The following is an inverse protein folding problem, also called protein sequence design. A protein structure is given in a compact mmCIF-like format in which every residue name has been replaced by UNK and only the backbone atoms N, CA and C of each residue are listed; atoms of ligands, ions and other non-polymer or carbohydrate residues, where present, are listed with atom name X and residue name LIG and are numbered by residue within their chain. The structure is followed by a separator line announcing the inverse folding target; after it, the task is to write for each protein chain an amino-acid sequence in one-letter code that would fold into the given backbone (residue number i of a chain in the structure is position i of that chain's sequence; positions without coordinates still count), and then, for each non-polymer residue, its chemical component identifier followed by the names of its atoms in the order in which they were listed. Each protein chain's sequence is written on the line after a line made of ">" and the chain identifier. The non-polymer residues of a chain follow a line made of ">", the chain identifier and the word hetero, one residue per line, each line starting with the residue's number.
data_IF_175408003491
#
_entry.id   IF_175408003491
#
_cell.length_a   1.000
_cell.length_b   1.000
_cell.length_c   1.000
_cell.angle_alpha   90.00
_cell.angle_beta   90.00
_cell.angle_gamma   90.00
#
_symmetry.space_group_name_H-M   'P 1'
#
loop_
_entity.id
_entity.type
_entity.pdbx_description
1 polymer ?
#
# COMPACT_ATOMS: atom_id res chain seq x y z
N UNK A 1 -0.96 -21.95 0.08
CA UNK A 1 -1.00 -19.85 0.10
C UNK A 1 -0.03 -18.89 -0.27
N UNK A 2 1.30 -19.26 0.59
CA UNK A 2 2.00 -17.40 0.26
C UNK A 2 2.70 -18.12 -1.10
N UNK A 3 2.69 -19.29 -1.76
CA UNK A 3 3.33 -19.23 -3.27
C UNK A 3 2.40 -19.20 -4.29
N UNK A 4 1.25 -19.10 -3.84
CA UNK A 4 -0.03 -19.31 -4.74
C UNK A 4 -1.04 -17.80 -4.79
N UNK A 5 -0.49 -17.15 -3.90
CA UNK A 5 -0.56 -15.41 -3.82
C UNK A 5 0.18 -14.84 -4.70
N UNK A 6 1.50 -15.36 -4.10
CA UNK A 6 3.06 -14.75 -5.16
C UNK A 6 2.86 -14.80 -6.84
N UNK A 7 2.51 -16.34 -6.77
CA UNK A 7 2.23 -16.50 -8.38
C UNK A 7 0.87 -15.88 -9.16
N UNK A 8 -0.12 -15.68 -8.24
CA UNK A 8 -1.30 -15.00 -9.13
C UNK A 8 -1.73 -13.48 -8.76
N UNK A 9 -1.07 -12.99 -7.93
CA UNK A 9 -0.83 -11.60 -7.96
C UNK A 9 0.24 -11.29 -8.45
N UNK A 10 1.27 -11.83 -9.19
CA UNK A 10 2.27 -11.22 -10.05
C UNK A 10 1.94 -9.83 -10.73
N UNK A 11 0.93 -10.57 -11.73
CA UNK A 11 0.65 -9.76 -12.80
C UNK A 11 -0.30 -8.25 -12.41
N UNK A 12 -0.71 -8.59 -10.89
CA UNK A 12 -1.26 -7.13 -10.10
C UNK A 12 -0.46 -6.58 -9.74
N UNK A 13 0.58 -6.91 -9.34
CA UNK A 13 2.08 -6.00 -8.93
C UNK A 13 2.74 -5.64 -9.89
N UNK A 14 2.99 -6.08 -10.77
CA UNK A 14 3.27 -5.43 -11.99
C UNK A 14 2.45 -4.29 -12.93
N UNK A 15 1.57 -4.36 -12.42
CA UNK A 15 0.39 -3.18 -13.22
C UNK A 15 0.32 -2.07 -12.23
N UNK A 16 0.64 -2.44 -10.53
CA UNK A 16 0.63 -1.14 -9.73
C UNK A 16 1.98 -1.00 -10.12
N UNK A 17 2.84 -1.23 -10.18
CA UNK A 17 4.63 -0.64 -10.11
C UNK A 17 4.48 -0.19 -11.80
N UNK A 18 3.60 -0.55 -12.85
CA UNK A 18 4.00 0.57 -13.80
C UNK A 18 2.98 1.50 -14.30
N UNK A 19 2.19 1.54 -13.18
CA UNK A 19 1.00 2.88 -12.82
C UNK A 19 1.75 3.54 -12.22
N UNK A 20 2.40 3.26 -10.88
CA UNK A 20 3.32 4.12 -10.12
C UNK A 20 4.48 4.85 -10.66
N UNK A 21 5.09 3.74 -11.47
CA UNK A 21 6.68 4.03 -12.17
C UNK A 21 6.09 5.09 -13.76
N UNK A 22 4.97 5.62 -13.32
CA UNK A 22 4.65 6.71 -14.42
C UNK A 22 4.49 7.75 -13.74
N UNK A 23 5.38 8.18 -12.49
CA UNK A 23 5.31 9.12 -11.53
C UNK A 23 7.05 9.37 -12.10
N UNK A 24 7.08 10.55 -11.99
CA UNK A 24 8.27 11.41 -11.50
C UNK A 24 8.83 12.07 -10.08
N UNK A 25 8.79 10.62 -9.37
CA UNK A 25 9.04 11.11 -7.69
C UNK A 25 10.10 11.87 -7.55
N UNK A 26 10.81 13.04 -8.09
CA UNK A 26 11.99 14.16 -7.84
C UNK A 26 10.77 15.21 -8.34
N UNK A 27 9.36 15.28 -8.88
CA UNK A 27 8.90 16.19 -8.84
C UNK A 27 8.00 15.88 -7.48
N UNK A 28 7.69 17.66 -6.84
CA UNK A 28 7.27 17.60 -5.93
C UNK A 28 5.48 17.36 -6.31
N UNK A 29 5.18 17.69 -7.55
CA UNK A 29 3.11 17.54 -7.32
C UNK A 29 2.94 15.92 -7.83
N UNK A 30 4.11 15.02 -8.40
CA UNK A 30 4.50 13.51 -8.29
C UNK A 30 4.56 13.10 -6.94
N UNK A 31 5.03 13.50 -6.48
CA UNK A 31 5.55 12.95 -5.50
C UNK A 31 4.42 13.10 -4.00
N UNK A 32 3.20 13.91 -4.13
CA UNK A 32 2.43 14.58 -3.43
C UNK A 32 1.03 13.48 -4.22
N UNK A 33 1.36 13.16 -5.28
CA UNK A 33 0.17 12.41 -5.69
C UNK A 33 0.60 11.15 -5.24
N UNK A 34 1.46 10.14 -5.37
CA UNK A 34 2.70 9.53 -4.85
C UNK A 34 1.78 8.65 -3.41
N UNK A 35 2.32 9.56 -2.42
CA UNK A 35 1.56 9.74 -1.21
C UNK A 35 0.51 10.01 -0.89
N UNK A 36 -0.50 10.79 -1.20
CA UNK A 36 -2.16 10.48 -0.77
C UNK A 36 -2.53 9.56 -1.48
N UNK A 37 -2.01 8.63 -2.58
CA UNK A 37 -2.75 7.68 -3.29
C UNK A 37 -2.54 6.91 -2.30
N UNK A 38 -1.14 6.70 -1.69
CA UNK A 38 -1.39 5.42 -1.05
C UNK A 38 -1.55 5.94 0.52
N UNK A 39 -1.84 7.36 0.96
CA UNK A 39 -2.46 7.10 2.17
C UNK A 39 -4.13 6.69 2.20
N UNK A 40 -5.07 6.96 0.99
CA UNK A 40 -6.44 6.92 1.00
C UNK A 40 -6.25 5.41 0.72
N UNK A 41 -5.80 4.59 0.24
CA UNK A 41 -5.42 3.27 -0.41
C UNK A 41 -5.10 2.73 0.78
N UNK A 42 -4.32 2.85 2.06
CA UNK A 42 -3.53 2.19 3.19
C UNK A 42 -5.10 2.70 4.56
N UNK A 43 -5.60 3.57 4.51
CA UNK A 43 -6.60 4.06 5.42
C UNK A 43 -7.50 3.18 5.18
N UNK A 44 -8.18 2.81 3.74
CA UNK A 44 -9.01 2.00 3.32
C UNK A 44 -9.26 0.84 4.06
N UNK A 45 -7.90 0.44 3.45
CA UNK A 45 -7.36 -1.38 3.42
C UNK A 45 -7.15 -1.24 5.03
N UNK A 46 -6.60 -0.94 5.64
CA UNK A 46 -6.39 -0.74 7.20
C UNK A 46 -7.51 -1.12 7.85
N UNK A 47 -8.58 -0.19 7.68
CA UNK A 47 -10.04 -0.17 8.29
C UNK A 47 -10.31 -1.20 8.00
N UNK A 48 -10.40 -2.36 7.04
CA UNK A 48 -10.93 -3.18 6.98
C UNK A 48 -9.96 -4.55 8.46
N UNK A 49 -9.34 -4.46 8.65
CA UNK A 49 -8.64 -5.12 9.42
C UNK A 49 -9.02 -4.97 10.80
N UNK A 50 -9.65 -4.11 11.00
CA UNK A 50 -9.91 -3.96 12.50
C UNK A 50 -10.84 -5.18 13.06
N UNK A 51 -10.75 -5.69 13.59
CA UNK A 51 -11.02 -6.83 14.78
C UNK A 51 -10.42 -7.71 14.28
N UNK A 52 -9.49 -7.97 13.30
CA UNK A 52 -8.72 -9.21 13.01
C UNK A 52 -7.84 -9.24 14.45
N UNK A 53 -7.98 -11.10 14.57
CA UNK A 53 -6.95 -11.95 14.88
C UNK A 53 -5.78 -11.74 14.66
N UNK A 54 -4.91 -12.17 15.59
CA UNK A 54 -3.52 -12.72 15.07
C UNK A 54 -3.04 -12.35 13.43
N UNK A 55 -2.62 -11.08 13.39
CA UNK A 55 -2.29 -10.28 12.23
C UNK A 55 -1.25 -9.75 12.66
N UNK A 56 0.19 -9.75 12.13
CA UNK A 56 0.98 -9.03 12.54
C UNK A 56 1.06 -7.44 12.73
N UNK A 57 1.43 -6.66 13.25
CA UNK A 57 1.52 -5.14 13.18
C UNK A 57 1.98 -4.38 12.18
N UNK A 58 0.30 -3.92 11.23
CA UNK A 58 0.30 -2.62 10.30
C UNK A 58 -0.31 -1.68 10.54
N UNK A 59 0.77 -0.59 10.06
CA UNK A 59 0.71 0.50 10.24
C UNK A 59 1.64 1.57 10.00
N UNK A 60 1.00 1.57 8.35
CA UNK A 60 0.94 2.40 7.04
C UNK A 60 0.03 3.70 7.13
N UNK A 61 -0.83 3.57 7.52
CA UNK A 61 -1.37 4.93 7.99
C UNK A 61 -0.80 6.09 8.48
N UNK A 62 -0.68 5.77 10.12
CA UNK A 62 0.40 6.71 10.44
C UNK A 62 1.91 7.52 9.72
N UNK A 63 2.30 6.39 8.75
CA UNK A 63 3.82 6.86 8.79
C UNK A 63 2.81 7.80 6.77
N UNK A 64 1.93 7.17 6.62
CA UNK A 64 1.58 8.45 5.61
C UNK A 64 0.74 9.60 5.77
N UNK A 65 -0.20 9.39 6.44
CA UNK A 65 -0.23 10.32 7.26
C UNK A 65 0.52 11.38 7.88
N UNK A 66 1.95 11.34 8.21
CA UNK A 66 2.91 12.39 8.85
C UNK A 66 3.60 12.36 7.46
N UNK A 67 3.50 11.62 6.75
CA UNK A 67 4.28 12.30 5.28
C UNK A 67 3.34 13.46 4.66
N UNK A 68 1.74 13.27 4.48
CA UNK A 68 0.95 14.23 3.75
C UNK A 68 0.90 15.42 4.72
N UNK A 69 1.08 15.35 6.11
CA UNK A 69 1.12 16.65 6.66
C UNK A 69 2.04 17.66 6.36
N UNK A 70 3.48 17.24 6.15
CA UNK A 70 4.81 17.40 5.75
C UNK A 70 4.21 17.73 4.37
N UNK A 71 3.80 17.56 3.40
CA UNK A 71 3.46 17.73 2.46
C UNK A 71 2.35 19.15 1.86
N UNK A 72 2.01 19.06 2.60
CA UNK A 72 0.49 19.79 3.10
C UNK A 72 -0.92 19.45 1.55
N UNK A 73 -0.94 17.98 2.22
CA UNK A 73 -1.89 17.58 1.49
C UNK A 73 -3.18 17.59 1.85
N UNK A 74 -4.18 18.24 1.31
CA UNK A 74 -5.69 18.33 1.76
C UNK A 74 -6.09 17.09 2.26
N UNK A 75 -7.58 17.25 3.23
CA UNK A 75 -8.20 16.44 3.58
C UNK A 75 -8.76 15.43 2.28
N UNK A 76 -8.90 14.06 2.46
CA UNK A 76 -9.47 13.48 1.51
C UNK A 76 -10.06 12.34 1.81
N UNK A 77 -11.74 12.10 1.93
CA UNK A 77 -12.64 11.30 2.76
C UNK A 77 -12.65 9.76 1.86
N UNK A 78 -12.65 10.14 0.70
CA UNK A 78 -12.63 9.66 -0.57
C UNK A 78 -11.95 7.71 -0.01
N UNK A 79 -12.82 6.72 -0.75
CA UNK A 79 -12.63 5.64 -0.54
C UNK A 79 -12.85 4.58 -1.51
N UNK A 80 -12.01 3.93 -2.02
CA UNK A 80 -11.67 2.86 -3.57
C UNK A 80 -12.90 2.24 -2.64
N UNK A 81 -13.73 1.98 -3.91
CA UNK A 81 -14.84 0.60 -4.29
C UNK A 81 -14.64 -0.02 -4.37
N UNK A 82 -13.41 -0.77 -4.59
CA UNK A 82 -12.60 -2.40 -4.81
C UNK A 82 -12.82 -2.82 -3.20
N UNK A 83 -12.59 -1.90 -2.42
CA UNK A 83 -12.75 -2.42 -1.08
C UNK A 83 -13.61 -2.22 -0.22
N UNK A 84 -15.13 -2.25 -0.78
CA UNK A 84 -16.73 -1.90 -0.65
C UNK A 84 -16.92 -3.59 -0.52
N UNK A 85 -17.65 -4.17 1.14
CA UNK A 85 -17.89 -5.65 1.26
C UNK A 85 -17.03 -6.11 1.85
N UNK A 86 -17.08 -7.07 2.71
CA UNK A 86 -16.42 -7.93 3.55
C UNK A 86 -15.22 -8.50 2.77
N UNK A 87 -14.47 -7.88 3.10
CA UNK A 87 -12.63 -8.48 2.64
C UNK A 87 -12.25 -9.47 3.72
N UNK A 88 -11.38 -10.47 3.29
CA UNK A 88 -10.59 -11.46 3.87
C UNK A 88 -9.00 -10.82 4.45
N UNK A 89 -8.80 -10.47 6.08
CA UNK A 89 -7.74 -9.41 6.37
C UNK A 89 -6.36 -10.20 5.51
N UNK A 90 -5.78 -11.80 5.68
CA UNK A 90 -4.68 -12.10 5.19
C UNK A 90 -4.46 -11.79 3.69
N UNK A 91 -5.19 -11.30 2.91
CA UNK A 91 -5.51 -11.04 1.74
C UNK A 91 -4.85 -9.32 1.79
N UNK A 92 -5.35 -8.36 2.54
CA UNK A 92 -5.22 -7.06 2.62
C UNK A 92 -3.60 -7.25 3.15
N UNK A 93 -3.36 -7.69 4.44
CA UNK A 93 -2.12 -8.13 5.24
C UNK A 93 -0.98 -8.56 4.17
N UNK A 94 -1.21 -8.93 2.87
CA UNK A 94 -0.08 -9.59 2.64
C UNK A 94 0.17 -8.59 1.18
N UNK A 95 -0.49 -7.76 0.63
CA UNK A 95 -0.39 -6.59 0.07
C UNK A 95 -0.08 -5.63 1.00
N UNK A 96 -0.25 -5.32 2.27
CA UNK A 96 0.27 -4.38 2.61
C UNK A 96 1.89 -4.26 3.44
N UNK A 97 1.93 -5.67 3.86
CA UNK A 97 3.17 -5.75 3.96
C UNK A 97 4.13 -6.36 3.00
N UNK A 98 3.14 -6.30 1.92
CA UNK A 98 4.31 -7.10 0.36
C UNK A 98 4.62 -5.52 -0.84
N UNK A 99 3.73 -4.63 -0.47
CA UNK A 99 3.61 -3.27 -1.43
C UNK A 99 4.87 -2.57 -1.24
N UNK A 100 5.43 -2.46 0.06
CA UNK A 100 6.70 -2.08 0.46
C UNK A 100 7.91 -2.67 -0.17
N UNK A 101 7.94 -3.76 -0.75
CA UNK A 101 8.99 -4.56 -1.51
C UNK A 101 8.23 -3.75 -2.93
N UNK A 102 8.24 -2.96 -3.34
CA UNK A 102 7.88 -1.89 -4.64
C UNK A 102 9.60 -1.35 -4.84
N UNK A 103 10.36 -2.16 -4.58
CA UNK A 103 11.76 -1.42 -4.34
C UNK A 103 12.41 -1.11 -5.36
N UNK A 104 11.63 -1.13 -6.36
CA UNK A 104 12.21 -0.21 -7.97
C UNK A 104 12.30 1.40 -7.84
N UNK A 105 11.60 2.02 -7.23
CA UNK A 105 11.18 3.14 -7.11
C UNK A 105 12.41 3.74 -6.08
N UNK A 106 12.07 3.08 -4.68
CA UNK A 106 13.56 3.10 -3.24
C UNK A 106 14.72 2.84 -3.99
N UNK A 107 14.86 1.81 -4.95
CA UNK A 107 15.97 1.79 -5.79
C UNK A 107 16.84 2.38 -6.62
N UNK A 108 15.99 3.43 -7.37
CA UNK A 108 15.99 4.60 -7.27
C UNK A 108 16.91 5.73 -7.36
N UNK A 109 16.82 5.32 -5.38
CA UNK A 109 17.14 6.65 -4.66
C UNK A 109 16.99 7.88 -4.66
N UNK A 110 16.44 8.29 -5.96
CA UNK A 110 15.94 9.33 -5.90
C UNK A 110 14.59 9.54 -5.58
N UNK A 111 14.03 11.17 -4.97
CA UNK A 111 13.00 11.63 -5.20
C UNK A 111 13.01 12.70 -3.55
N UNK A 112 12.15 13.46 -4.52
CA UNK A 112 11.55 14.94 -3.71
C UNK A 112 11.95 15.27 -2.39
N UNK A 113 11.35 14.35 -1.45
CA UNK A 113 11.85 14.39 -0.16
C UNK A 113 13.15 14.39 0.33
N UNK A 114 13.99 13.81 -0.15
CA UNK A 114 15.54 13.51 -0.41
C UNK A 114 16.06 14.78 -0.21
N UNK A 115 15.90 15.75 -1.33
CA UNK A 115 16.27 16.93 -1.43
C UNK A 115 15.82 18.12 -0.94
N UNK A 116 14.55 17.89 0.04
CA UNK A 116 14.12 18.83 0.14
C UNK A 116 14.77 19.23 1.92
N UNK A 117 15.39 20.53 1.78
CA UNK A 117 16.37 20.72 3.18
C UNK A 117 15.39 21.91 3.75
N UNK A 118 14.36 22.26 3.43
CA UNK A 118 13.29 23.78 3.94
C UNK A 118 12.34 23.29 4.69
N UNK A 119 11.76 21.92 4.40
CA UNK A 119 10.49 21.60 5.19
C UNK A 119 10.67 20.64 5.88
N UNK A 120 9.40 19.65 6.60
CA UNK A 120 9.53 18.79 7.16
C UNK A 120 10.03 17.48 6.41
N UNK A 121 10.01 16.50 7.10
CA UNK A 121 10.34 15.08 6.53
C UNK A 121 9.05 14.65 6.28
N UNK A 122 9.44 14.29 4.81
CA UNK A 122 8.05 13.54 4.43
C UNK A 122 8.54 12.29 4.00
N UNK A 123 9.44 11.50 4.19
CA UNK A 123 9.63 10.01 3.62
C UNK A 123 9.40 9.39 4.91
N UNK A 124 8.77 9.31 5.86
CA UNK A 124 8.52 8.15 6.89
C UNK A 124 8.15 7.18 6.54
N UNK A 125 7.09 7.08 5.58
CA UNK A 125 6.39 5.65 4.84
C UNK A 125 7.60 4.65 4.08
N UNK A 126 8.86 5.51 2.96
CA UNK A 126 9.58 5.05 2.32
C UNK A 126 10.83 4.83 2.62
N UNK A 127 11.44 5.36 4.29
CA UNK A 127 12.30 4.90 5.19
C UNK A 127 11.82 4.12 5.92
N UNK A 128 11.03 3.85 6.40
CA UNK A 128 10.70 2.82 7.13
C UNK A 128 10.82 1.32 7.12
N UNK A 129 11.58 0.26 7.98
CA UNK A 129 12.16 -0.99 8.11
C UNK A 129 11.49 -1.65 8.89
N UNK A 130 10.39 -1.20 9.66
CA UNK A 130 10.00 -1.41 11.30
C UNK A 130 8.42 -2.94 10.78
N UNK A 131 8.60 -2.93 9.48
CA UNK A 131 7.49 -3.76 8.69
C UNK A 131 7.96 -5.19 8.54
N UNK A 132 9.52 -4.87 8.48
CA UNK A 132 10.27 -6.66 7.81
C UNK A 132 9.72 -7.50 8.82
N UNK A 133 9.74 -7.68 10.36
CA UNK A 133 9.64 -8.42 11.25
C UNK A 133 8.21 -9.04 10.93
N UNK A 134 7.03 -8.24 10.49
CA UNK A 134 6.09 -8.39 10.32
C UNK A 134 5.58 -9.30 9.38
N UNK A 135 6.13 -8.73 7.73
CA UNK A 135 6.36 -9.60 6.43
C UNK A 135 6.45 -11.09 6.88
N UNK A 136 7.51 -11.20 7.46
CA UNK A 136 8.28 -12.51 7.82
C UNK A 136 7.16 -13.64 8.85
N UNK A 137 6.69 -12.61 9.99
CA UNK A 137 5.43 -13.41 10.42
C UNK A 137 4.16 -13.50 9.26
N UNK A 138 3.84 -13.06 8.95
CA UNK A 138 2.72 -13.39 8.03
C UNK A 138 3.12 -13.81 6.35
N UNK A 139 3.89 -14.00 6.13
CA UNK A 139 4.78 -14.94 5.13
C UNK A 139 4.70 -16.56 5.93
N UNK A 140 5.23 -16.55 7.39
CA UNK A 140 5.07 -17.89 7.89
C UNK A 140 3.88 -18.31 8.11
N UNK A 141 3.08 -17.46 8.47
CA UNK A 141 1.58 -17.55 8.83
C UNK A 141 0.83 -18.31 7.53
N UNK A 142 0.96 -17.71 6.17
CA UNK A 142 0.44 -18.00 5.05
C UNK A 142 1.25 -19.42 4.47
N UNK A 143 2.31 -19.74 5.26
CA UNK A 143 3.09 -20.75 4.90
C UNK A 143 2.27 -22.13 5.80
N UNK A 144 1.79 -21.84 7.25
CA UNK A 144 1.24 -22.94 7.91
C UNK A 144 -0.44 -23.03 7.84
N UNK A 145 -1.18 -22.23 6.57
CA UNK A 145 -2.20 -22.02 6.69
C UNK A 145 -2.66 -23.08 6.11
N UNK A 146 -3.45 -24.04 6.77
CA UNK A 146 -3.99 -25.36 6.21
C UNK A 146 -6.11 -24.38 5.67
N UNK A 147 -6.03 -24.00 4.83
CA UNK A 147 -7.02 -23.18 3.96
C UNK A 147 -8.18 -24.09 3.25
N UNK A 148 -9.37 -24.26 3.23
CA UNK A 148 -10.32 -24.93 1.93
C UNK A 148 -9.74 -23.73 0.98
N UNK A 149 -10.90 -24.41 -0.01
CA UNK A 149 -11.08 -23.49 -2.08
C UNK A 149 -11.45 -22.42 -1.58
N UNK A 150 -12.72 -22.38 -0.76
CA UNK A 150 -13.37 -21.23 -0.39
C UNK A 150 -12.43 -20.12 0.58
N UNK A 151 -12.16 -20.60 1.67
CA UNK A 151 -11.02 -19.66 1.96
C UNK A 151 -9.89 -19.32 1.46
N UNK A 152 -8.93 -20.11 1.11
CA UNK A 152 -7.74 -19.53 -0.45
C UNK A 152 -8.71 -18.51 -1.45
N UNK A 153 -9.95 -18.77 -2.03
CA UNK A 153 -10.38 -17.98 -2.64
C UNK A 153 -10.60 -16.76 -2.38
N UNK A 154 -11.35 -16.53 -1.05
CA UNK A 154 -11.50 -15.13 -0.55
C UNK A 154 -10.29 -13.99 -0.11
N UNK A 155 -9.26 -14.77 0.43
CA UNK A 155 -7.98 -14.24 0.62
C UNK A 155 -7.29 -13.84 -1.09
N UNK A 156 -7.29 -14.46 -1.76
CA UNK A 156 -6.72 -14.24 -3.13
C UNK A 156 -7.60 -12.74 -3.86
N UNK A 157 -9.19 -12.95 -3.62
CA UNK A 157 -9.81 -11.87 -3.66
C UNK A 157 -9.29 -10.48 -3.21
N UNK A 158 -9.49 -10.34 -2.11
CA UNK A 158 -8.88 -9.55 -1.32
C UNK A 158 -7.65 -9.11 -1.25
N UNK A 159 -6.72 -9.68 -1.48
CA UNK A 159 -5.42 -9.87 -1.77
C UNK A 159 -5.57 -8.51 -3.74
N UNK A 160 -6.10 -9.27 -3.58
CA UNK A 160 -6.50 -8.28 -5.75
C UNK A 160 -7.23 -6.98 -5.73
N UNK A 161 -8.47 -7.01 -4.52
CA UNK A 161 -9.00 -5.62 -4.25
C UNK A 161 -8.55 -5.08 -3.68
N UNK A 162 -7.36 -5.80 -3.04
CA UNK A 162 -6.34 -4.41 -2.51
C UNK A 162 -5.55 -3.70 -3.25
N UNK A 163 -4.86 -4.69 -4.43
CA UNK A 163 -4.37 -4.19 -5.44
C UNK A 163 -5.11 -2.78 -6.54
N UNK A 164 -6.13 -3.42 -6.81
CA UNK A 164 -7.12 -2.17 -7.18
C UNK A 164 -7.41 -1.53 -6.57
N UNK A 165 -7.60 -1.13 -5.36
CA UNK A 165 -7.76 -0.17 -4.55
C UNK A 165 -6.42 0.96 -4.89
N UNK A 166 -5.19 0.22 -4.63
CA UNK A 166 -4.08 1.15 -5.04
C UNK A 166 -4.16 2.10 -6.41
N UNK A 167 -4.91 1.14 -7.69
CA UNK A 167 -4.93 1.95 -8.57
C UNK A 167 -5.53 3.24 -8.50
N UNK A 168 -7.45 2.61 -8.10
CA UNK A 168 -8.40 3.65 -7.95
C UNK A 168 -7.91 4.93 -7.07
N UNK A 169 -7.19 5.00 -5.98
CA UNK A 169 -6.44 5.78 -5.41
C UNK A 169 -5.63 6.51 -6.15
N UNK A 170 -4.34 6.12 -7.14
CA UNK A 170 -3.86 6.87 -8.07
C UNK A 170 -4.40 7.31 -9.30
N UNK A 171 -5.35 6.88 -9.41
CA UNK A 171 -6.23 7.82 -11.01
C UNK A 171 -7.23 9.17 -10.09
N UNK A 172 -7.64 9.25 -8.64
CA UNK A 172 -8.47 9.64 -7.85
C UNK A 172 -7.82 10.80 -7.63
N UNK A 173 -6.27 10.33 -6.80
CA UNK A 173 -5.67 11.77 -6.41
C UNK A 173 -4.67 12.30 -7.59
N UNK A 174 -4.68 11.73 -8.78
CA UNK A 174 -4.58 12.90 -10.17
C UNK A 174 -5.44 13.69 -10.51
N UNK A 175 -6.13 13.52 -10.45
CA UNK A 175 -7.55 14.05 -10.95
C UNK A 175 -8.27 14.85 -9.94
N UNK A 176 -7.50 14.85 -8.28
CA UNK A 176 -7.88 16.04 -7.53
C UNK A 176 -6.66 16.85 -7.07
N UNK A 177 -5.23 16.43 -6.82
CA UNK A 177 -4.48 17.23 -6.94
C UNK A 177 -4.33 18.01 -7.73
N UNK A 178 -3.77 19.38 -7.45
CA UNK A 178 -3.03 20.59 -8.53
C UNK A 178 -2.29 19.93 -8.87
N UNK A 179 -1.72 20.67 -10.10
CA UNK A 179 0.33 20.30 -11.04
C UNK A 179 1.23 21.61 -9.93
#
# INVERSE_FOLDING_TARGET
>A
MRFDLRRETAPLHENVDAAFGALDLEKRSDYRCFIQAHRLAARAAEGQLNGAENLPAIQLSPLLEADAAALDLPEDDWQPSTLEGEQHPLGIAYVLLGSRLGNRLLQRGEYWAKHDTHGSRSDHYLSDRTHEPSWRALVEQLGRLDSDEKERAAIMSSAAATFAAFEEALRHSRDTLPE
#
